data_IF_633829423575
#
_entry.id   IF_633829423575
#
_cell.length_a   1.000
_cell.length_b   1.000
_cell.length_c   1.000
_cell.angle_alpha   90.00
_cell.angle_beta   90.00
_cell.angle_gamma   90.00
#
_symmetry.space_group_name_H-M   'P 1'
#
loop_
_entity.id
_entity.type
_entity.pdbx_description
1 polymer ?
#
# COMPACT_ATOMS: atom_id res chain seq x y z
N UNK A 1 19.52 -49.05 17.58
CA UNK A 1 20.00 -48.08 16.51
C UNK A 1 19.33 -47.34 16.35
N UNK A 2 18.43 -46.27 16.81
CA UNK A 2 17.38 -45.07 16.90
C UNK A 2 18.06 -43.78 15.99
N UNK A 3 17.70 -43.86 14.77
CA UNK A 3 18.09 -42.33 14.22
C UNK A 3 17.31 -41.36 14.98
N UNK A 4 17.42 -40.15 15.56
CA UNK A 4 16.65 -39.21 15.88
C UNK A 4 17.18 -38.16 14.69
N UNK A 5 16.53 -37.57 14.07
CA UNK A 5 16.75 -36.85 13.22
C UNK A 5 16.24 -35.43 13.89
N UNK A 6 17.28 -34.27 14.45
CA UNK A 6 16.66 -33.18 14.76
C UNK A 6 16.28 -32.60 13.89
N UNK A 7 14.56 -32.28 14.94
CA UNK A 7 14.27 -31.38 13.50
C UNK A 7 14.83 -30.09 13.69
N UNK A 8 15.21 -29.31 12.58
CA UNK A 8 15.31 -28.16 12.13
C UNK A 8 14.86 -27.05 12.40
N UNK A 9 15.44 -26.26 14.11
CA UNK A 9 15.02 -25.39 14.41
C UNK A 9 14.76 -23.61 13.18
N UNK A 10 13.44 -23.40 13.17
CA UNK A 10 13.43 -22.25 12.48
C UNK A 10 13.63 -21.75 13.06
N UNK A 11 14.50 -20.95 13.19
CA UNK A 11 15.02 -19.67 14.17
C UNK A 11 14.02 -17.85 13.62
N UNK A 12 13.31 -18.35 14.79
CA UNK A 12 13.09 -17.12 15.05
C UNK A 12 13.93 -15.90 14.92
N UNK A 13 13.95 -15.01 14.00
CA UNK A 13 14.64 -13.94 13.82
C UNK A 13 13.56 -13.26 15.07
N UNK A 14 14.48 -12.82 16.04
CA UNK A 14 13.75 -11.84 16.86
C UNK A 14 13.30 -10.49 15.98
N UNK A 15 12.14 -10.25 15.56
CA UNK A 15 11.88 -9.04 15.32
C UNK A 15 12.22 -7.57 16.13
N UNK A 16 13.13 -6.57 15.96
CA UNK A 16 13.39 -6.01 16.62
C UNK A 16 11.84 -5.23 16.70
N UNK A 17 11.15 -4.72 18.05
CA UNK A 17 10.33 -4.33 18.93
C UNK A 17 10.22 -2.61 17.82
N UNK A 18 11.36 -2.22 17.10
CA UNK A 18 11.07 -1.04 17.03
C UNK A 18 11.44 -0.80 14.81
N UNK A 19 10.13 -1.62 14.75
CA UNK A 19 9.92 -1.50 13.13
C UNK A 19 8.58 0.04 14.03
N UNK A 20 8.49 0.88 13.70
CA UNK A 20 7.71 2.09 13.92
C UNK A 20 6.63 1.59 13.70
N UNK A 21 5.45 1.74 14.76
CA UNK A 21 3.94 1.93 14.37
C UNK A 21 3.50 3.58 13.50
N UNK A 22 4.66 3.75 12.73
CA UNK A 22 5.12 5.02 12.31
C UNK A 22 5.66 5.30 11.07
N UNK A 23 5.68 4.17 10.30
CA UNK A 23 6.25 3.93 8.50
C UNK A 23 4.72 3.66 7.92
N UNK A 24 5.04 4.43 6.62
CA UNK A 24 3.68 3.90 5.76
C UNK A 24 4.18 3.20 4.80
N UNK A 25 3.55 1.62 4.43
CA UNK A 25 3.92 0.93 3.61
C UNK A 25 3.36 0.74 2.21
N UNK A 26 3.82 0.08 1.29
CA UNK A 26 3.23 0.33 0.14
C UNK A 26 3.78 -1.16 -0.75
N UNK A 27 2.73 -1.07 -1.45
CA UNK A 27 3.03 -2.72 -2.52
C UNK A 27 1.92 -3.03 -3.82
N UNK A 28 2.35 -3.58 -4.63
CA UNK A 28 1.21 -4.28 -5.74
C UNK A 28 0.08 -5.35 -5.07
N UNK A 29 -0.60 -5.18 -5.19
CA UNK A 29 -1.95 -5.91 -3.87
C UNK A 29 -2.42 -7.32 -4.78
N UNK A 30 -2.20 -7.10 -6.26
CA UNK A 30 -2.91 -7.68 -6.96
C UNK A 30 -1.41 -8.37 -7.95
N UNK A 31 -1.97 -10.04 -8.25
CA UNK A 31 -1.04 -10.76 -8.87
C UNK A 31 -0.34 -10.10 -10.41
N UNK A 32 0.44 -10.21 -10.63
CA UNK A 32 1.19 -9.81 -11.73
C UNK A 32 0.31 -10.75 -13.45
N UNK A 33 0.05 -9.67 -14.21
CA UNK A 33 -0.48 -10.95 -14.90
C UNK A 33 -1.18 -9.85 -16.08
N UNK A 34 -1.95 -10.74 -17.02
CA UNK A 34 -3.07 -10.03 -17.73
C UNK A 34 -4.34 -10.03 -17.23
N UNK A 35 -4.58 -8.73 -16.10
CA UNK A 35 -5.62 -8.40 -15.97
C UNK A 35 -6.33 -6.80 -16.39
N UNK A 36 -7.65 -6.67 -16.13
CA UNK A 36 -8.23 -5.43 -16.48
C UNK A 36 -7.47 -4.05 -15.50
N UNK A 37 -7.46 -4.46 -14.50
CA UNK A 37 -7.33 -3.71 -13.50
C UNK A 37 -6.13 -4.31 -12.78
N UNK A 38 -5.11 -3.03 -12.01
CA UNK A 38 -4.19 -3.36 -11.31
C UNK A 38 -4.19 -2.52 -10.05
N UNK A 39 -4.01 -2.93 -8.44
CA UNK A 39 -3.82 -1.89 -7.43
C UNK A 39 -2.72 -2.23 -6.51
N UNK A 40 -2.53 -1.33 -6.49
CA UNK A 40 -1.40 -0.52 -5.81
C UNK A 40 -1.89 -0.17 -4.07
N UNK A 41 -1.26 -0.73 -2.96
CA UNK A 41 -1.69 -0.06 -1.81
C UNK A 41 -0.89 0.42 -0.62
N UNK A 42 -1.01 1.20 -0.28
CA UNK A 42 -0.53 1.66 0.98
C UNK A 42 -0.96 1.51 2.01
N UNK A 43 -0.46 1.20 3.44
CA UNK A 43 -0.99 1.61 4.52
C UNK A 43 -0.01 1.92 5.60
N UNK A 44 -0.81 2.89 6.58
CA UNK A 44 0.43 3.78 7.78
C UNK A 44 0.04 5.25 7.67
N UNK A 45 0.57 6.10 8.70
CA UNK A 45 -0.03 7.35 8.90
C UNK A 45 0.20 8.63 7.78
N UNK A 46 0.99 8.10 7.09
CA UNK A 46 1.84 9.25 5.80
C UNK A 46 0.80 8.54 4.33
N UNK A 47 -0.04 8.01 4.50
CA UNK A 47 -1.31 7.01 3.43
C UNK A 47 -2.01 8.56 2.70
N UNK A 48 -2.68 8.88 3.38
CA UNK A 48 -3.73 10.33 3.09
C UNK A 48 -2.69 11.40 2.49
N UNK A 49 -1.52 11.95 3.25
CA UNK A 49 -0.53 12.30 2.71
C UNK A 49 0.05 12.48 1.58
N UNK A 50 0.79 11.45 1.33
CA UNK A 50 1.20 10.77 0.03
C UNK A 50 0.24 10.99 -1.25
N UNK A 51 -1.10 10.79 -0.91
CA UNK A 51 -2.20 10.55 -1.88
C UNK A 51 -2.63 12.18 -2.22
N UNK A 52 -2.45 13.09 -1.35
CA UNK A 52 -2.85 14.21 -1.53
C UNK A 52 -2.04 14.99 -2.70
N UNK A 53 -0.59 14.34 -2.65
CA UNK A 53 0.64 15.18 -3.55
C UNK A 53 0.03 14.80 -4.55
N UNK A 54 -0.01 13.47 -5.00
CA UNK A 54 0.19 12.41 -6.39
C UNK A 54 -1.00 12.63 -6.94
N UNK A 55 -2.31 13.08 -6.30
CA UNK A 55 -3.93 12.36 -6.87
C UNK A 55 -4.28 13.63 -6.93
N UNK A 56 -5.08 13.86 -8.16
CA UNK A 56 -5.48 14.92 -8.29
C UNK A 56 -7.32 14.39 -8.87
N UNK A 57 -8.38 14.56 -8.30
CA UNK A 57 -9.85 14.01 -7.94
C UNK A 57 -10.21 14.95 -9.58
N UNK A 58 -11.41 13.80 -10.60
CA UNK A 58 -12.22 14.39 -11.28
C UNK A 58 -12.92 16.03 -11.09
N UNK A 59 -13.24 15.63 -9.99
CA UNK A 59 -14.39 16.37 -9.86
C UNK A 59 -13.61 16.59 -8.33
N UNK A 60 -13.40 18.18 -8.03
CA UNK A 60 -12.99 18.59 -6.69
C UNK A 60 -13.86 18.39 -5.65
N UNK A 61 -12.88 18.12 -4.38
CA UNK A 61 -13.57 17.26 -3.40
C UNK A 61 -13.23 18.19 -2.31
N UNK A 62 -13.66 18.92 -1.05
CA UNK A 62 -13.11 19.47 -0.34
C UNK A 62 -11.97 18.83 0.71
N UNK A 63 -12.52 17.34 1.04
CA UNK A 63 -11.90 16.23 1.99
C UNK A 63 -12.33 15.00 1.23
N UNK A 64 -11.87 14.23 1.59
CA UNK A 64 -11.87 12.53 0.87
C UNK A 64 -12.87 11.93 1.97
N UNK A 65 -13.62 11.71 1.92
CA UNK A 65 -14.22 10.39 2.77
C UNK A 65 -14.41 9.33 2.81
N UNK A 66 -14.03 8.63 3.97
CA UNK A 66 -13.49 7.22 4.15
C UNK A 66 -14.74 6.67 3.21
N UNK A 67 -13.88 5.51 2.61
CA UNK A 67 -15.07 4.04 1.91
C UNK A 67 -15.65 4.36 0.79
N UNK A 68 -14.90 5.74 -0.31
CA UNK A 68 -15.64 6.37 -1.22
C UNK A 68 -14.53 6.10 -2.19
N UNK A 69 -15.21 5.82 -3.61
CA UNK A 69 -14.15 5.68 -4.73
C UNK A 69 -14.07 7.32 -5.68
N UNK A 70 -12.46 7.97 -5.52
CA UNK A 70 -12.73 8.97 -6.70
C UNK A 70 -11.75 8.65 -7.59
N UNK A 71 -12.80 8.95 -9.08
CA UNK A 71 -11.86 8.88 -10.13
C UNK A 71 -11.26 10.33 -10.46
N UNK A 72 -10.10 9.92 -10.93
CA UNK A 72 -9.03 11.05 -11.34
C UNK A 72 -7.20 10.94 -11.79
N UNK A 73 -6.82 11.37 -11.91
CA UNK A 73 -5.54 11.58 -12.37
C UNK A 73 -4.54 11.17 -11.04
N UNK A 74 -3.74 10.31 -11.45
CA UNK A 74 -2.24 9.87 -10.32
C UNK A 74 -1.30 10.82 -11.36
N UNK A 75 -0.56 11.61 -10.92
CA UNK A 75 0.07 12.17 -11.30
C UNK A 75 1.68 12.13 -10.87
N UNK A 76 2.85 12.40 -11.60
CA UNK A 76 4.02 11.89 -11.13
C UNK A 76 4.33 13.54 -10.91
N UNK A 77 5.00 13.61 -9.16
CA UNK A 77 5.17 14.82 -8.97
C UNK A 77 6.70 15.50 -9.56
N UNK A 78 7.93 14.97 -9.89
CA UNK A 78 8.70 15.06 -10.49
C UNK A 78 8.59 15.52 -11.90
N UNK A 79 7.82 15.14 -12.76
CA UNK A 79 7.58 15.99 -13.99
C UNK A 79 6.29 16.77 -14.24
N UNK A 80 5.49 16.76 -13.32
CA UNK A 80 4.38 17.41 -13.40
C UNK A 80 3.31 16.79 -14.09
N UNK A 81 3.29 15.49 -14.38
CA UNK A 81 2.63 14.80 -15.84
C UNK A 81 1.41 13.90 -15.33
N UNK A 82 0.36 13.71 -15.38
CA UNK A 82 -0.10 12.50 -15.60
C UNK A 82 0.37 11.12 -15.73
N UNK A 83 -0.45 10.08 -15.07
CA UNK A 83 0.22 8.75 -15.42
C UNK A 83 -0.40 8.54 -15.61
N UNK A 84 -1.37 7.83 -15.27
CA UNK A 84 -3.08 7.00 -15.57
C UNK A 84 -4.28 7.52 -14.67
N UNK A 85 -5.42 7.73 -15.39
CA UNK A 85 -6.78 7.62 -15.11
C UNK A 85 -7.22 6.73 -14.11
N UNK A 86 -7.02 6.82 -12.99
CA UNK A 86 -7.51 5.76 -11.98
C UNK A 86 -8.42 6.16 -10.94
N UNK A 87 -9.11 4.88 -10.73
CA UNK A 87 -10.05 4.87 -8.60
C UNK A 87 -9.16 4.44 -7.90
N UNK A 88 -9.41 5.54 -6.55
CA UNK A 88 -8.75 5.65 -5.64
C UNK A 88 -9.60 5.16 -4.81
N UNK A 89 -9.74 4.84 -3.37
CA UNK A 89 -9.96 4.83 -2.35
C UNK A 89 -9.40 5.04 -0.97
N UNK A 90 -10.21 5.67 -0.18
CA UNK A 90 -9.17 6.40 1.02
C UNK A 90 -9.97 5.31 2.23
N UNK A 91 -9.38 4.80 3.10
CA UNK A 91 -9.97 4.07 4.24
C UNK A 91 -9.56 4.63 5.18
N UNK A 92 -10.15 5.42 6.14
CA UNK A 92 -9.59 5.74 7.71
C UNK A 92 -9.43 5.13 8.57
N UNK A 93 -8.43 5.45 9.57
CA UNK A 93 -8.40 4.54 10.90
C UNK A 93 -9.30 4.76 11.61
N UNK A 94 -10.02 3.60 12.56
CA UNK A 94 -9.71 2.19 12.52
C UNK A 94 -10.19 1.28 11.41
N UNK A 95 -10.82 1.94 10.56
CA UNK A 95 -12.07 1.31 9.91
C UNK A 95 -11.31 1.00 8.54
N UNK A 96 -10.29 -0.01 8.73
CA UNK A 96 -9.47 -0.43 7.44
C UNK A 96 -9.00 -1.62 7.95
N UNK A 97 -8.69 -2.51 6.89
CA UNK A 97 -8.00 -3.57 7.21
C UNK A 97 -6.77 -3.81 7.83
N UNK A 98 -5.42 -2.85 8.22
CA UNK A 98 -4.60 -3.03 8.62
C UNK A 98 -4.78 -1.91 9.96
N UNK A 99 -6.59 -1.43 10.37
CA UNK A 99 -6.50 -0.32 11.07
C UNK A 99 -6.02 0.58 11.07
N UNK A 100 -5.30 1.32 10.52
CA UNK A 100 -4.18 1.97 9.81
C UNK A 100 -4.97 2.86 8.42
N UNK A 101 -4.70 3.98 8.21
CA UNK A 101 -4.97 4.73 7.13
C UNK A 101 -4.15 4.07 5.96
N UNK A 102 -5.36 3.49 5.07
CA UNK A 102 -5.01 3.16 4.10
C UNK A 102 -5.27 3.34 2.66
N UNK A 103 -4.98 3.60 1.66
CA UNK A 103 -5.10 4.27 0.76
C UNK A 103 -5.46 2.63 -0.53
N UNK A 104 -6.11 2.46 -1.87
CA UNK A 104 -5.77 1.42 -2.62
C UNK A 104 -5.96 2.60 -3.61
N UNK A 105 -4.99 2.19 -4.64
CA UNK A 105 -5.10 3.03 -6.27
C UNK A 105 -5.23 1.81 -7.13
N UNK A 106 -6.58 1.98 -7.75
CA UNK A 106 -7.04 0.94 -8.54
C UNK A 106 -6.80 1.65 -10.15
N UNK A 107 -5.51 1.28 -11.01
CA UNK A 107 -5.18 1.39 -12.33
C UNK A 107 -5.40 0.56 -13.73
N UNK A 108 -4.94 1.10 -14.50
CA UNK A 108 -4.71 -0.10 -15.85
C UNK A 108 -3.79 -1.28 -15.46
N UNK A 109 -4.00 -2.54 -15.59
CA UNK A 109 -2.66 -3.53 -15.24
C UNK A 109 -1.92 -3.27 -16.14
N UNK A 110 -0.80 -3.66 -15.78
CA UNK A 110 0.72 -3.51 -16.47
C UNK A 110 1.95 -3.67 -15.23
N UNK A 111 3.02 -4.45 -16.09
CA UNK A 111 3.40 -4.56 -14.92
C UNK A 111 4.70 -3.29 -14.89
N UNK A 112 5.02 -2.72 -15.94
CA UNK A 112 5.55 -0.83 -16.01
C UNK A 112 4.92 -0.44 -15.48
N UNK A 113 3.00 -0.29 -15.07
CA UNK A 113 2.41 0.94 -14.72
C UNK A 113 2.80 1.02 -13.11
N UNK A 114 2.15 -0.29 -12.86
CA UNK A 114 2.09 -0.61 -11.73
C UNK A 114 3.05 -0.66 -10.97
N UNK A 115 4.80 -0.81 -11.03
CA UNK A 115 5.77 -0.54 -10.85
C UNK A 115 6.11 0.77 -11.02
N UNK A 116 5.78 1.75 -11.64
CA UNK A 116 6.09 2.94 -11.91
C UNK A 116 4.74 3.96 -10.92
N UNK A 117 4.13 3.31 -10.38
CA UNK A 117 2.88 3.59 -9.45
C UNK A 117 3.89 3.49 -7.91
N UNK A 118 4.21 2.29 -7.52
CA UNK A 118 4.83 1.95 -6.75
C UNK A 118 5.96 2.71 -6.39
N UNK A 119 6.99 2.65 -7.29
CA UNK A 119 8.32 3.60 -7.48
C UNK A 119 8.03 5.38 -7.06
N UNK A 120 6.81 5.77 -7.43
CA UNK A 120 6.40 7.41 -6.91
C UNK A 120 5.98 7.10 -5.19
N UNK A 121 4.95 6.12 -4.76
CA UNK A 121 5.07 5.96 -3.64
C UNK A 121 6.10 5.96 -2.60
N UNK A 122 6.75 5.40 -3.10
CA UNK A 122 8.58 5.49 -2.23
C UNK A 122 9.25 6.11 -2.50
N UNK A 123 8.71 7.17 -3.29
CA UNK A 123 9.65 8.35 -3.42
C UNK A 123 8.71 9.64 -2.59
N UNK A 124 7.99 9.42 -2.48
CA UNK A 124 6.86 10.19 -1.74
C UNK A 124 7.04 9.70 -0.39
N UNK A 125 7.69 8.59 0.15
CA UNK A 125 8.10 8.48 1.61
C UNK A 125 7.69 7.42 2.02
N UNK A 126 6.76 6.61 1.67
CA UNK A 126 6.33 5.18 1.32
C UNK A 126 7.58 4.10 1.91
N UNK A 127 7.41 3.07 2.19
CA UNK A 127 8.57 2.40 2.15
C UNK A 127 7.82 0.64 1.78
N UNK A 128 8.66 0.19 0.63
CA UNK A 128 8.15 -1.24 0.50
C UNK A 128 7.49 -2.08 1.87
N UNK A 129 6.81 -3.25 1.40
CA UNK A 129 5.88 -3.68 2.10
C UNK A 129 6.80 -5.16 2.51
N UNK A 130 7.19 -5.38 3.70
CA UNK A 130 7.64 -6.99 3.71
C UNK A 130 6.81 -7.97 3.18
N UNK A 131 6.54 -9.23 2.82
CA UNK A 131 5.56 -9.66 2.35
C UNK A 131 4.86 -10.42 3.65
N UNK A 132 3.85 -10.59 3.43
CA UNK A 132 2.59 -10.66 4.54
C UNK A 132 2.66 -9.34 5.63
N UNK A 133 3.31 -8.42 5.34
CA UNK A 133 3.53 -7.00 6.68
C UNK A 133 1.96 -6.21 6.72
N UNK A 134 0.70 -6.57 5.69
CA UNK A 134 -0.65 -5.65 5.38
C UNK A 134 -1.04 -6.25 6.38
N UNK A 135 -1.12 -8.01 6.22
CA UNK A 135 -1.95 -8.92 7.64
C UNK A 135 -1.14 -8.89 9.08
N UNK A 136 0.10 -8.66 9.19
CA UNK A 136 0.89 -8.34 10.09
C UNK A 136 0.71 -8.07 11.07
N UNK A 137 0.16 -6.64 10.75
CA UNK A 137 -0.25 -4.84 11.13
C UNK A 137 -1.45 -5.14 11.33
N UNK A 138 -2.41 -5.80 10.68
CA UNK A 138 -3.51 -6.03 11.12
C UNK A 138 -4.02 -6.71 12.17
N UNK A 139 -3.05 -7.55 12.53
CA UNK A 139 -3.25 -8.86 13.67
C UNK A 139 -2.42 -7.66 14.74
N UNK A 140 -1.88 -7.31 14.75
CA UNK A 140 -0.95 -6.16 15.86
C UNK A 140 -2.16 -5.38 16.50
N UNK A 141 -2.71 -4.80 15.24
CA UNK A 141 -3.62 -4.07 15.51
C UNK A 141 -4.62 -3.99 16.07
N UNK A 142 -4.78 -5.58 16.28
CA UNK A 142 -6.14 -6.18 17.16
C UNK A 142 -7.27 -6.56 16.36
N UNK A 143 -7.25 -6.93 14.42
CA UNK A 143 -7.68 -7.66 13.84
C UNK A 143 -8.35 -9.13 13.74
#
# INVERSE_FOLDING_TARGET
>A
MSNDTPCTLYRFFPMSPNASDEDTIAAVATPVGQAGIGIVRMSGPESRRILDRIFRPRNPVSDMESHRLYLGHLMNPALGAPIDEVLVSYMAAPHSYTREEVVEINSHSGHLLLGQILKILLREGARPAKPGEFTFRAFMNGR
#
